data_IF_801374400295
#
_entry.id   IF_801374400295
#
_cell.length_a   1.000
_cell.length_b   1.000
_cell.length_c   1.000
_cell.angle_alpha   90.00
_cell.angle_beta   90.00
_cell.angle_gamma   90.00
#
_symmetry.space_group_name_H-M   'P 1'
#
loop_
_entity.id
_entity.type
_entity.pdbx_description
1 polymer ?
#
# COMPACT_ATOMS: atom_id res chain seq x y z
N UNK A 1 -0.13 43.02 15.59
CA UNK A 1 0.83 42.53 14.25
C UNK A 1 0.48 40.71 14.46
N UNK A 2 -0.99 40.60 13.66
CA UNK A 2 -1.67 39.32 13.22
C UNK A 2 -0.91 38.65 12.15
N UNK A 3 -0.48 37.70 12.86
CA UNK A 3 -0.17 36.69 11.28
C UNK A 3 -1.01 35.99 11.13
N UNK A 4 -1.82 35.54 10.32
CA UNK A 4 -3.06 34.98 9.82
C UNK A 4 -2.62 33.68 9.42
N UNK A 5 -2.94 33.02 9.71
CA UNK A 5 -2.12 31.68 9.73
C UNK A 5 -2.78 30.54 8.40
N UNK A 6 -2.48 31.43 7.24
CA UNK A 6 -2.86 30.33 6.05
C UNK A 6 -3.73 29.15 6.34
N UNK A 7 -4.83 29.35 6.30
CA UNK A 7 -5.57 28.23 5.42
C UNK A 7 -4.64 27.18 4.62
N UNK A 8 -4.37 26.42 4.94
CA UNK A 8 -3.73 24.76 4.21
C UNK A 8 -4.91 24.62 3.51
N UNK A 9 -5.01 24.68 2.02
CA UNK A 9 -5.80 23.99 1.29
C UNK A 9 -5.98 22.43 2.05
N UNK A 10 -7.48 22.35 2.39
CA UNK A 10 -7.76 20.43 2.69
C UNK A 10 -7.36 20.11 1.65
N UNK A 11 -6.53 19.63 0.97
CA UNK A 11 -5.90 18.55 -0.22
C UNK A 11 -6.92 17.64 0.38
N UNK A 12 -7.82 17.02 -0.80
CA UNK A 12 -8.70 15.98 -0.45
C UNK A 12 -7.53 14.34 -0.20
N UNK A 13 -7.29 14.12 1.06
CA UNK A 13 -6.78 13.15 1.47
C UNK A 13 -7.79 12.35 1.13
N UNK A 14 -8.20 11.57 0.02
CA UNK A 14 -9.21 10.51 0.20
C UNK A 14 -9.03 9.57 1.50
N UNK A 15 -9.53 10.10 2.17
CA UNK A 15 -9.40 9.03 3.74
C UNK A 15 -9.98 7.80 3.07
N UNK A 16 -8.84 6.98 2.80
CA UNK A 16 -8.89 5.48 2.62
C UNK A 16 -9.42 4.86 4.07
N UNK A 17 -10.82 4.84 4.09
CA UNK A 17 -11.56 4.01 4.95
C UNK A 17 -10.71 2.41 4.75
N UNK A 18 -10.34 2.63 6.24
CA UNK A 18 -8.38 2.19 5.96
C UNK A 18 -8.04 1.03 6.21
N UNK A 19 -9.36 -0.15 6.44
CA UNK A 19 -9.08 -1.37 6.02
C UNK A 19 -9.66 -2.01 4.80
N UNK A 20 -10.86 -1.98 4.83
CA UNK A 20 -11.62 -2.01 3.93
C UNK A 20 -10.64 -1.83 1.82
N UNK A 21 -10.50 -0.56 1.88
CA UNK A 21 -9.52 -0.24 1.13
C UNK A 21 -8.52 -0.91 0.81
N UNK A 22 -7.95 -1.28 1.28
CA UNK A 22 -6.19 -1.79 0.84
C UNK A 22 -7.12 -3.61 0.50
N UNK A 23 -7.57 -3.96 1.26
CA UNK A 23 -8.63 -5.28 0.93
C UNK A 23 -8.85 -5.34 -0.26
N UNK A 24 -9.52 -4.58 -0.89
CA UNK A 24 -9.45 -4.31 -2.42
C UNK A 24 -9.04 -4.34 -3.05
N UNK A 25 -7.92 -3.00 -2.92
CA UNK A 25 -6.54 -2.53 -3.85
C UNK A 25 -5.85 -3.72 -3.97
N UNK A 26 -5.50 -4.30 -3.05
CA UNK A 26 -3.86 -5.60 -3.16
C UNK A 26 -4.87 -7.00 -4.30
N UNK A 27 -5.90 -7.16 -4.15
CA UNK A 27 -6.41 -8.30 -5.59
C UNK A 27 -6.67 -7.29 -6.73
N UNK A 28 -6.93 -6.20 -6.65
CA UNK A 28 -6.98 -5.04 -7.99
C UNK A 28 -5.30 -5.33 -8.63
N UNK A 29 -4.62 -4.74 -7.32
CA UNK A 29 -2.85 -4.74 -7.96
C UNK A 29 -2.49 -6.48 -8.57
N UNK A 30 -2.90 -7.13 -7.80
CA UNK A 30 -2.32 -8.76 -7.99
C UNK A 30 -3.20 -8.83 -9.90
N UNK A 31 -4.09 -8.55 -9.67
CA UNK A 31 -4.97 -8.71 -11.20
C UNK A 31 -4.26 -7.81 -12.38
N UNK A 32 -4.18 -6.44 -12.20
CA UNK A 32 -3.25 -5.75 -12.68
C UNK A 32 -1.95 -5.92 -12.94
N UNK A 33 -1.09 -6.48 -12.17
CA UNK A 33 0.34 -6.91 -12.84
C UNK A 33 0.51 -8.41 -13.66
N UNK A 34 -0.29 -9.23 -12.93
CA UNK A 34 -0.60 -10.42 -13.63
C UNK A 34 -1.25 -10.28 -15.08
N UNK A 35 -1.84 -9.20 -15.29
CA UNK A 35 -2.80 -8.70 -16.56
C UNK A 35 -2.41 -8.40 -17.76
N UNK A 36 -0.33 -8.19 -17.49
CA UNK A 36 0.43 -7.11 -18.74
C UNK A 36 -0.16 -6.42 -19.01
N UNK A 37 -1.05 -5.44 -18.73
CA UNK A 37 -1.72 -3.79 -18.98
C UNK A 37 -1.22 -3.24 -18.53
N UNK A 38 -0.35 -2.34 -19.53
CA UNK A 38 0.59 -1.41 -19.05
C UNK A 38 -0.36 -0.30 -17.85
N UNK A 39 -1.64 0.09 -19.27
CA UNK A 39 -2.58 1.49 -18.79
C UNK A 39 -2.91 1.27 -17.11
N UNK A 40 -2.86 2.12 -16.61
CA UNK A 40 -3.32 2.76 -15.11
C UNK A 40 -2.51 1.55 -14.07
N UNK A 41 -1.16 1.01 -14.38
CA UNK A 41 -0.84 0.31 -13.27
C UNK A 41 -0.26 0.82 -12.32
N UNK A 42 0.99 2.13 -12.86
CA UNK A 42 1.65 2.60 -12.16
C UNK A 42 0.52 3.87 -11.60
N UNK A 43 -0.11 4.00 -11.35
CA UNK A 43 -1.20 4.72 -10.57
C UNK A 43 -1.59 3.52 -9.58
N UNK A 44 -2.43 2.74 -10.06
CA UNK A 44 -2.73 1.59 -8.96
C UNK A 44 -1.85 1.15 -7.84
N UNK A 45 -0.20 0.92 -8.55
CA UNK A 45 0.69 0.61 -7.79
C UNK A 45 0.96 2.00 -6.83
N UNK A 46 0.88 2.97 -6.95
CA UNK A 46 1.40 4.48 -6.27
C UNK A 46 -0.06 4.56 -4.98
N UNK A 47 -1.16 3.97 -5.27
CA UNK A 47 -2.20 4.18 -4.52
C UNK A 47 -2.13 2.82 -3.32
N UNK A 48 -1.76 1.89 -3.99
CA UNK A 48 -1.57 0.45 -3.14
C UNK A 48 -0.49 1.27 -1.96
N UNK A 49 1.17 1.49 -2.28
CA UNK A 49 1.88 2.19 -1.39
C UNK A 49 1.60 2.96 -0.44
N UNK A 50 0.48 3.91 -0.94
CA UNK A 50 -0.08 5.12 -0.24
C UNK A 50 -0.83 4.17 0.95
N UNK A 51 -1.65 3.30 0.66
CA UNK A 51 -2.61 2.52 1.55
C UNK A 51 -1.66 1.65 2.35
N UNK A 52 -0.66 1.41 2.02
CA UNK A 52 -0.20 0.58 2.83
C UNK A 52 0.79 0.96 4.04
N UNK A 53 1.38 2.35 3.15
CA UNK A 53 1.97 3.11 4.17
C UNK A 53 1.24 3.85 5.20
N UNK A 54 0.04 3.92 4.98
CA UNK A 54 -1.58 4.19 5.94
C UNK A 54 -1.54 3.30 7.23
N UNK A 55 -1.60 2.26 6.68
CA UNK A 55 -1.68 0.83 7.31
C UNK A 55 -0.82 0.65 8.46
N UNK A 56 -0.04 0.68 8.27
CA UNK A 56 1.61 0.55 8.44
C UNK A 56 1.44 1.15 9.67
N UNK A 57 1.17 2.28 9.17
CA UNK A 57 1.59 3.70 10.09
C UNK A 57 0.36 3.98 11.09
N UNK A 58 -0.93 3.75 11.29
CA UNK A 58 -2.35 3.95 11.68
C UNK A 58 -2.94 2.69 12.49
N UNK A 59 -2.89 1.47 12.03
CA UNK A 59 -3.54 0.13 12.00
C UNK A 59 -2.52 -1.12 12.76
N UNK A 60 -1.16 -1.53 12.28
CA UNK A 60 -0.34 -1.97 12.77
C UNK A 60 0.25 -1.58 13.88
N UNK A 61 0.51 -2.57 14.88
CA UNK A 61 1.41 -2.64 15.87
C UNK A 61 2.79 -3.28 15.25
N UNK A 62 3.82 -2.40 16.57
CA UNK A 62 5.17 -2.66 16.15
C UNK A 62 6.21 -3.84 15.59
N UNK A 63 5.08 -5.04 16.28
CA UNK A 63 5.73 -6.20 15.95
C UNK A 63 4.88 -7.03 13.83
N UNK A 64 4.01 -6.26 13.69
CA UNK A 64 3.58 -5.82 12.40
C UNK A 64 4.40 -5.29 11.54
N UNK A 65 4.71 -3.63 12.19
CA UNK A 65 5.54 -2.97 11.03
C UNK A 65 7.00 -3.45 10.74
N UNK A 66 7.46 -4.49 12.01
CA UNK A 66 8.87 -5.13 11.38
C UNK A 66 9.06 -6.31 10.96
N UNK A 67 7.76 -6.74 10.43
CA UNK A 67 7.63 -8.01 9.94
C UNK A 67 7.18 -7.77 8.83
N UNK A 68 6.78 -6.34 8.12
CA UNK A 68 6.61 -5.86 6.85
C UNK A 68 8.18 -5.45 6.25
N UNK A 69 8.83 -4.65 7.05
CA UNK A 69 10.25 -4.57 6.47
C UNK A 69 10.65 -5.15 5.34
N UNK A 70 11.00 -6.39 5.48
CA UNK A 70 11.44 -6.93 4.60
C UNK A 70 11.07 -7.15 3.70
N UNK A 71 9.11 -7.77 3.36
CA UNK A 71 8.89 -7.64 2.32
C UNK A 71 8.93 -6.71 1.38
N UNK A 72 8.95 -5.14 2.02
CA UNK A 72 8.77 -3.94 1.41
C UNK A 72 10.09 -4.04 0.68
N UNK A 73 11.42 -4.66 1.07
CA UNK A 73 12.75 -4.33 0.86
C UNK A 73 12.67 -5.15 -0.61
N UNK A 74 12.17 -6.52 -0.90
CA UNK A 74 11.41 -7.40 -1.74
C UNK A 74 10.79 -6.81 -2.77
N UNK A 75 9.78 -5.72 -2.57
CA UNK A 75 9.01 -5.19 -3.58
C UNK A 75 9.56 -4.15 -3.99
N UNK A 76 10.32 -3.01 -3.16
CA UNK A 76 11.17 -1.96 -3.54
C UNK A 76 11.98 -2.78 -4.59
N UNK A 77 12.86 -3.93 -4.46
CA UNK A 77 13.83 -4.32 -5.25
C UNK A 77 12.75 -4.87 -7.10
N UNK A 78 11.83 -5.33 -6.57
CA UNK A 78 11.29 -5.98 -7.32
C UNK A 78 10.40 -5.19 -8.75
N UNK A 79 9.92 -3.83 -7.56
CA UNK A 79 9.62 -2.72 -8.61
C UNK A 79 10.79 -1.72 -9.29
N UNK A 80 12.14 -1.67 -8.75
CA UNK A 80 12.74 -1.14 -9.70
C UNK A 80 13.57 -2.02 -10.88
N UNK A 81 12.94 -3.30 -10.85
CA UNK A 81 13.76 -4.49 -11.76
C UNK A 81 12.32 -4.30 -13.13
N UNK A 82 11.22 -3.52 -12.30
CA UNK A 82 10.20 -4.03 -13.37
C UNK A 82 9.84 -5.49 -13.30
N UNK A 83 10.11 -6.03 -12.31
CA UNK A 83 9.06 -7.79 -12.32
C UNK A 83 8.11 -7.79 -11.74
N UNK A 84 7.06 -7.39 -12.58
CA UNK A 84 5.90 -7.44 -12.24
C UNK A 84 5.15 -8.90 -11.44
N UNK A 85 5.66 -10.13 -12.19
CA UNK A 85 5.45 -11.41 -11.83
C UNK A 85 5.91 -10.97 -10.46
N UNK A 86 6.93 -11.27 -9.92
CA UNK A 86 7.66 -10.87 -8.79
C UNK A 86 6.27 -10.13 -7.76
N UNK A 87 6.58 -8.54 -8.23
CA UNK A 87 5.47 -7.81 -7.37
C UNK A 87 4.01 -8.48 -7.16
N UNK A 88 3.70 -9.07 -8.12
CA UNK A 88 1.87 -9.73 -7.92
C UNK A 88 2.42 -10.86 -6.91
N UNK A 89 3.62 -11.78 -6.66
CA UNK A 89 3.86 -12.36 -5.69
C UNK A 89 4.30 -11.95 -4.63
N UNK A 90 4.92 -10.75 -3.88
CA UNK A 90 5.38 -10.65 -2.92
C UNK A 90 4.09 -9.75 -2.20
N UNK A 91 3.22 -9.51 -3.18
CA UNK A 91 2.12 -8.83 -2.32
C UNK A 91 0.63 -10.12 -1.93
N UNK A 92 0.92 -11.20 -2.96
CA UNK A 92 0.00 -12.56 -2.58
C UNK A 92 0.56 -13.33 -1.10
N UNK A 93 1.73 -13.62 -1.44
CA UNK A 93 2.44 -14.29 -0.40
C UNK A 93 3.20 -13.46 0.48
N UNK A 94 3.80 -12.58 0.48
CA UNK A 94 4.44 -12.21 1.70
C UNK A 94 3.69 -10.70 2.77
N UNK A 95 3.80 -9.83 1.83
CA UNK A 95 2.58 -8.76 2.33
C UNK A 95 0.67 -8.97 3.08
N UNK A 96 -0.08 -9.63 1.57
CA UNK A 96 -0.92 -9.67 2.37
C UNK A 96 -1.41 -10.69 3.50
N UNK A 97 -1.14 -12.06 3.91
CA UNK A 97 -0.44 -12.65 5.13
C UNK A 97 -0.55 -11.97 6.11
N UNK A 98 0.74 -11.38 6.65
CA UNK A 98 0.73 -10.34 7.53
C UNK A 98 -0.23 -8.86 7.68
N UNK A 99 -1.07 -8.78 6.84
CA UNK A 99 -2.05 -7.70 6.92
C UNK A 99 -2.88 -8.68 7.40
N UNK A 100 -3.56 -9.44 6.89
CA UNK A 100 -4.64 -10.41 7.53
C UNK A 100 -4.32 -10.60 8.91
N UNK A 101 -2.97 -11.16 9.18
CA UNK A 101 -3.48 -11.40 10.47
C UNK A 101 -3.74 -9.82 12.46
N UNK A 102 -3.56 -9.02 11.44
CA UNK A 102 -3.79 -7.54 12.06
C UNK A 102 -5.03 -7.07 12.41
N UNK A 103 -6.19 -7.74 11.98
CA UNK A 103 -7.70 -7.71 12.59
C UNK A 103 -7.67 -8.29 13.82
N UNK A 104 -8.57 -6.86 14.09
CA UNK A 104 -8.89 -6.87 15.82
C UNK A 104 -10.19 -8.09 15.30
N UNK A 105 -10.23 -8.98 16.42
CA UNK A 105 -11.63 -10.42 16.18
C UNK A 105 -12.60 -9.58 16.76
#
# INVERSE_FOLDING_TARGET
>A
MNITTGKMPKENYTMIESTTALRNLLPACVAALRSGQAAGRDELLVELVDALIFEVNHQLGTAQHDALLEPFEHFAAAHAANDFAQLADIIDFEISPLLAVAEPA
#
